data_IF_738363591670
#
_entry.id   IF_738363591670
#
_cell.length_a   1.000
_cell.length_b   1.000
_cell.length_c   1.000
_cell.angle_alpha   90.00
_cell.angle_beta   90.00
_cell.angle_gamma   90.00
#
_symmetry.space_group_name_H-M   'P 1'
#
loop_
_entity.id
_entity.type
_entity.pdbx_description
1 polymer ?
#
# COMPACT_ATOMS: atom_id res chain seq x y z
N UNK A 1 45.49 -7.06 5.92
CA UNK A 1 44.02 -5.99 5.60
C UNK A 1 42.72 -6.45 6.38
N UNK A 2 42.94 -5.98 7.99
CA UNK A 2 42.18 -6.66 8.73
C UNK A 2 40.43 -5.92 7.93
N UNK A 3 39.10 -6.25 7.98
CA UNK A 3 38.20 -5.90 7.33
C UNK A 3 37.87 -4.42 8.58
N UNK A 4 37.16 -3.76 7.78
CA UNK A 4 36.55 -2.17 8.52
C UNK A 4 35.07 -2.51 8.70
N UNK A 5 34.83 -3.83 8.72
CA UNK A 5 33.09 -3.99 9.05
C UNK A 5 32.44 -3.34 10.20
N UNK A 6 31.77 -2.42 10.09
CA UNK A 6 31.09 -1.27 11.46
C UNK A 6 30.26 -2.85 11.92
N UNK A 7 30.47 -3.09 13.70
CA UNK A 7 30.12 -3.40 14.23
C UNK A 7 28.30 -3.55 14.55
N UNK A 8 28.27 -2.38 13.94
CA UNK A 8 26.22 -2.15 13.89
C UNK A 8 26.49 -1.38 12.33
N UNK A 9 24.99 -1.94 12.05
CA UNK A 9 24.22 -1.84 10.22
C UNK A 9 23.39 -0.70 10.74
N UNK A 10 22.84 0.56 10.32
CA UNK A 10 21.57 1.18 10.83
C UNK A 10 20.66 1.36 9.07
N UNK A 11 20.01 0.91 8.75
CA UNK A 11 19.36 1.03 7.60
C UNK A 11 18.26 1.88 8.03
N UNK A 12 18.03 2.93 6.96
CA UNK A 12 17.61 4.56 6.93
C UNK A 12 15.91 4.01 6.32
N UNK A 13 16.31 3.34 5.27
CA UNK A 13 15.05 2.98 4.19
C UNK A 13 13.46 2.75 5.25
N UNK A 14 12.52 3.56 5.17
CA UNK A 14 11.35 3.16 5.69
C UNK A 14 10.57 2.30 5.12
N UNK A 15 10.81 1.63 4.37
CA UNK A 15 10.13 0.02 3.72
C UNK A 15 10.92 -0.82 4.19
N UNK A 16 11.57 -0.93 4.63
CA UNK A 16 13.05 -2.07 4.59
C UNK A 16 12.38 -3.00 5.56
N UNK A 17 11.61 -2.51 6.76
CA UNK A 17 10.88 -3.39 7.77
C UNK A 17 9.64 -3.48 7.48
N UNK A 18 9.06 -3.34 6.72
CA UNK A 18 7.92 -3.32 6.09
C UNK A 18 7.86 -4.80 5.06
N UNK A 19 8.99 -5.05 3.71
CA UNK A 19 9.66 -5.84 3.46
C UNK A 19 10.15 -7.42 4.07
N UNK A 20 10.60 -6.78 4.98
CA UNK A 20 10.96 -8.20 5.88
C UNK A 20 10.26 -8.66 6.90
N UNK A 21 8.45 -8.09 6.84
CA UNK A 21 7.81 -8.94 7.26
C UNK A 21 7.74 -8.76 8.95
N UNK A 22 8.93 -7.80 9.91
CA UNK A 22 8.97 -7.14 11.12
C UNK A 22 8.03 -6.27 11.10
N UNK A 23 7.82 -5.53 10.59
CA UNK A 23 7.34 -4.10 10.80
C UNK A 23 6.20 -4.60 11.52
N UNK A 24 5.57 -3.98 12.41
CA UNK A 24 4.63 -3.73 13.43
C UNK A 24 3.04 -2.98 13.05
N UNK A 25 1.85 -3.60 12.46
CA UNK A 25 1.23 -3.35 12.55
C UNK A 25 0.56 -1.70 12.88
N UNK A 26 -0.30 -0.98 12.80
CA UNK A 26 -1.17 -0.25 13.37
C UNK A 26 -1.47 -0.64 14.08
N UNK A 27 -1.49 -0.44 16.20
CA UNK A 27 -2.46 -1.17 16.48
C UNK A 27 -3.63 -0.14 16.78
N UNK A 28 -4.78 -0.74 17.04
CA UNK A 28 -5.98 0.16 17.78
C UNK A 28 -7.14 0.12 16.68
N UNK A 29 -7.99 0.88 16.96
CA UNK A 29 -9.56 0.90 16.04
C UNK A 29 -9.87 -0.83 17.01
N UNK A 30 -10.07 -1.14 18.26
CA UNK A 30 -10.74 -2.59 18.18
C UNK A 30 -11.53 -2.59 18.36
N UNK A 31 -12.81 -1.44 18.27
CA UNK A 31 -14.40 -1.64 18.29
C UNK A 31 -14.74 -1.32 16.85
N UNK A 32 -13.52 -1.20 15.73
CA UNK A 32 -14.25 -1.05 14.43
C UNK A 32 -14.22 -2.03 13.82
N UNK A 33 -15.21 -2.24 13.12
CA UNK A 33 -15.72 -3.82 12.45
C UNK A 33 -14.42 -3.56 11.17
N UNK A 34 -13.94 -2.77 10.74
CA UNK A 34 -13.08 -2.70 9.49
C UNK A 34 -11.78 -2.47 9.97
N UNK A 35 -11.36 -2.34 11.28
CA UNK A 35 -9.91 -2.53 11.95
C UNK A 35 -9.14 -3.24 11.20
N UNK A 36 -9.26 -4.52 10.59
CA UNK A 36 -8.00 -5.42 9.40
C UNK A 36 -7.45 -4.11 8.26
N UNK A 37 -9.12 -3.23 7.39
CA UNK A 37 -8.24 -2.85 6.81
C UNK A 37 -7.99 -1.17 7.37
N UNK A 38 -8.45 -0.94 8.19
CA UNK A 38 -8.04 0.34 9.01
C UNK A 38 -6.61 0.64 9.16
N UNK A 39 -5.93 -0.89 9.58
CA UNK A 39 -5.11 -1.24 10.28
C UNK A 39 -3.86 -1.50 9.56
N UNK A 40 -3.75 -1.99 8.08
CA UNK A 40 -3.52 -2.21 6.99
C UNK A 40 -1.87 -1.49 6.68
N UNK A 41 -1.23 -2.25 6.08
CA UNK A 41 -0.27 -1.24 6.15
C UNK A 41 -0.03 -0.38 4.42
N UNK A 42 -1.00 -1.18 3.40
CA UNK A 42 -0.89 -0.29 2.31
C UNK A 42 -2.28 -0.64 2.55
N UNK A 43 -3.54 0.64 2.19
CA UNK A 43 -4.86 0.30 1.63
C UNK A 43 -4.87 0.40 0.30
N UNK A 44 -6.01 -0.31 -0.22
CA UNK A 44 -6.57 0.36 -2.23
C UNK A 44 -8.08 0.86 -1.81
N UNK A 45 -7.77 2.01 -2.01
CA UNK A 45 -9.50 2.26 -2.37
C UNK A 45 -9.85 2.39 -3.81
N UNK A 46 -11.33 2.15 -4.09
CA UNK A 46 -11.66 1.85 -5.10
C UNK A 46 -12.90 2.94 -5.02
N UNK A 47 -13.45 3.83 -6.05
CA UNK A 47 -14.33 4.48 -6.57
C UNK A 47 -14.67 4.66 -7.44
N UNK A 48 -15.85 3.96 -7.60
CA UNK A 48 -16.71 3.73 -8.54
C UNK A 48 -17.87 5.43 -9.52
N UNK A 49 -17.32 6.52 -9.31
CA UNK A 49 -18.57 7.75 -9.57
C UNK A 49 -18.95 7.07 -10.78
N UNK A 50 -20.03 8.63 -10.50
CA UNK A 50 -21.25 8.71 -11.80
C UNK A 50 -20.55 8.95 -13.28
N UNK A 51 -18.96 9.46 -13.09
CA UNK A 51 -18.59 10.17 -14.14
C UNK A 51 -17.11 9.78 -14.58
N UNK A 52 -16.49 9.28 -13.63
CA UNK A 52 -15.31 8.20 -13.58
C UNK A 52 -14.95 7.63 -12.40
N UNK A 53 -14.12 6.75 -12.96
CA UNK A 53 -13.32 5.57 -11.88
C UNK A 53 -12.09 5.51 -11.21
N UNK A 54 -12.05 6.36 -10.42
CA UNK A 54 -11.10 6.11 -9.26
C UNK A 54 -10.29 4.78 -8.58
N UNK A 55 -8.76 4.68 -8.49
CA UNK A 55 -8.39 3.98 -7.00
C UNK A 55 -7.22 4.53 -6.92
N UNK A 56 -6.98 4.61 -5.62
CA UNK A 56 -5.67 5.21 -5.03
C UNK A 56 -5.41 4.03 -3.86
N UNK A 57 -4.14 4.28 -3.58
CA UNK A 57 -3.35 3.76 -2.84
C UNK A 57 -2.94 4.35 -1.51
N UNK A 58 -3.24 3.87 -0.15
CA UNK A 58 -2.52 4.83 0.56
C UNK A 58 -1.63 3.77 2.00
N UNK A 59 -0.83 4.59 2.27
CA UNK A 59 0.45 4.09 3.26
C UNK A 59 -0.31 4.60 4.73
N UNK A 60 -0.33 3.40 5.72
CA UNK A 60 -0.88 4.01 7.01
C UNK A 60 -0.44 5.33 7.88
N UNK A 61 1.46 5.66 7.27
CA UNK A 61 2.06 6.50 7.74
C UNK A 61 2.35 7.38 6.76
N UNK A 62 2.25 7.99 5.66
CA UNK A 62 2.64 8.46 4.71
C UNK A 62 1.44 9.40 3.95
N UNK A 63 0.33 8.35 3.97
CA UNK A 63 -1.36 8.54 3.97
C UNK A 63 -0.72 8.33 1.52
N UNK A 64 -1.12 8.99 1.26
CA UNK A 64 -1.58 9.03 -0.49
C UNK A 64 -0.27 8.49 -1.58
N UNK A 65 -0.45 7.18 -1.61
CA UNK A 65 1.23 6.95 -2.36
C UNK A 65 1.02 6.87 -4.31
N UNK A 66 -0.28 6.05 -4.93
CA UNK A 66 -0.33 5.91 -5.63
C UNK A 66 -1.67 6.06 -5.89
N UNK A 67 -2.34 6.72 -7.41
CA UNK A 67 -3.72 7.04 -7.55
C UNK A 67 -3.70 7.10 -8.99
N UNK A 68 -4.78 6.35 -9.70
CA UNK A 68 -5.06 6.11 -11.01
C UNK A 68 -6.72 6.73 -11.00
N UNK A 69 -7.04 6.73 -12.40
CA UNK A 69 -8.42 7.71 -12.54
C UNK A 69 -8.13 7.64 -13.91
N UNK A 70 -10.06 7.27 -14.37
CA UNK A 70 -9.80 7.78 -15.59
C UNK A 70 -10.13 9.13 -16.17
N UNK A 71 -9.74 10.10 -15.41
CA UNK A 71 -9.77 11.22 -15.81
C UNK A 71 -7.90 11.66 -16.25
N UNK A 72 -7.17 10.87 -16.30
CA UNK A 72 -5.76 10.90 -16.47
C UNK A 72 -6.47 10.38 -18.51
N UNK A 73 -5.63 11.36 -19.18
CA UNK A 73 -6.04 11.28 -20.70
C UNK A 73 -5.54 10.31 -21.16
N UNK A 74 -4.20 9.60 -20.55
CA UNK A 74 -3.28 8.53 -21.49
C UNK A 74 -4.53 6.98 -20.99
N UNK A 75 -5.36 7.68 -20.01
CA UNK A 75 -6.51 5.86 -19.97
C UNK A 75 -7.66 6.19 -20.25
N UNK A 76 -8.37 7.40 -20.44
CA UNK A 76 -9.50 7.82 -20.96
C UNK A 76 -9.35 7.74 -22.56
N UNK A 77 -8.63 7.84 -23.44
CA UNK A 77 -7.93 7.47 -24.76
C UNK A 77 -8.01 6.27 -25.13
N UNK A 78 -8.02 5.67 -23.96
CA UNK A 78 -7.80 4.10 -24.62
C UNK A 78 -9.05 3.59 -23.70
N UNK A 79 -10.30 3.59 -23.52
CA UNK A 79 -11.06 3.13 -22.77
C UNK A 79 -12.21 4.00 -23.54
N UNK A 80 -13.56 2.91 -23.88
CA UNK A 80 -14.66 3.28 -24.71
C UNK A 80 -15.47 3.81 -23.89
N UNK A 81 -15.68 3.53 -22.21
CA UNK A 81 -16.53 3.82 -20.98
C UNK A 81 -15.52 4.21 -20.49
N UNK A 82 -15.44 5.10 -19.42
CA UNK A 82 -14.69 5.80 -18.26
C UNK A 82 -15.84 5.00 -16.56
N UNK A 83 -17.08 4.58 -16.52
CA UNK A 83 -17.52 4.05 -15.75
C UNK A 83 -17.94 2.72 -15.97
N UNK A 84 -17.76 1.45 -16.67
CA UNK A 84 -18.09 0.87 -17.12
C UNK A 84 -17.60 -0.17 -16.54
N UNK A 85 -17.75 -1.70 -16.08
CA UNK A 85 -16.44 -2.60 -15.74
C UNK A 85 -15.17 -2.54 -16.20
N UNK A 86 -15.19 -2.47 -17.55
CA UNK A 86 -13.99 -2.66 -18.44
C UNK A 86 -12.99 -1.70 -17.61
N UNK A 87 -13.65 -0.67 -17.37
CA UNK A 87 -12.70 0.88 -17.10
C UNK A 87 -12.08 0.30 -15.33
N UNK A 88 -12.91 -0.44 -14.76
CA UNK A 88 -12.45 -0.97 -13.37
C UNK A 88 -11.12 -1.96 -13.44
N UNK A 89 -11.89 -3.29 -14.44
CA UNK A 89 -10.45 -3.86 -14.52
C UNK A 89 -9.42 -2.99 -15.26
N UNK A 90 -9.11 -2.30 -16.43
CA UNK A 90 -8.29 -1.70 -17.03
C UNK A 90 -7.25 -0.83 -15.54
N UNK A 91 -8.31 -0.19 -15.13
CA UNK A 91 -7.83 0.75 -13.85
C UNK A 91 -7.19 -0.50 -12.97
N UNK A 92 -7.53 -1.62 -12.55
CA UNK A 92 -6.71 -2.24 -11.87
C UNK A 92 -5.47 -2.71 -12.09
N UNK A 93 -5.53 -2.89 -13.64
CA UNK A 93 -4.02 -3.35 -14.34
C UNK A 93 -3.13 -2.40 -14.34
N UNK A 94 -3.73 -1.07 -14.72
CA UNK A 94 -2.76 0.23 -14.64
C UNK A 94 -1.89 0.43 -13.33
N UNK A 95 -3.02 0.39 -11.94
CA UNK A 95 -2.77 0.19 -10.65
C UNK A 95 -1.82 -0.87 -10.24
N UNK A 96 -1.93 -1.92 -10.50
CA UNK A 96 -1.13 -3.15 -10.57
C UNK A 96 0.24 -2.78 -11.31
N UNK A 97 0.16 -2.34 -12.41
CA UNK A 97 1.91 -2.09 -13.30
C UNK A 97 2.63 -1.07 -11.91
N UNK A 98 1.42 -0.08 -12.13
CA UNK A 98 2.14 1.40 -11.14
C UNK A 98 2.74 0.56 -9.78
N UNK A 99 1.81 -0.22 -8.90
CA UNK A 99 2.60 -1.21 -7.91
C UNK A 99 3.88 -1.55 -8.21
N UNK A 100 4.08 -2.73 -9.13
CA UNK A 100 5.16 -3.05 -9.56
C UNK A 100 6.26 -2.17 -9.95
N UNK A 101 6.35 -1.39 -10.48
CA UNK A 101 7.15 -0.47 -10.57
C UNK A 101 7.66 0.37 -9.65
N UNK A 102 6.94 0.59 -8.36
CA UNK A 102 6.79 1.18 -7.05
C UNK A 102 7.19 -0.14 -6.63
N UNK A 103 7.74 -1.45 -6.45
CA UNK A 103 7.94 -2.48 -5.13
C UNK A 103 7.10 -3.09 -4.73
N UNK A 104 5.58 -2.27 -4.92
CA UNK A 104 4.56 -3.03 -4.31
C UNK A 104 3.73 -3.97 -4.34
N UNK A 105 3.76 -4.73 -3.89
CA UNK A 105 3.14 -6.22 -4.35
C UNK A 105 2.35 -6.56 -3.90
N UNK A 106 1.87 -6.01 -2.20
CA UNK A 106 0.97 -6.88 -0.73
C UNK A 106 0.18 -5.22 -0.77
N UNK A 107 -1.21 -5.68 -1.17
CA UNK A 107 -2.10 -4.37 -1.07
C UNK A 107 -3.89 -4.66 -0.10
N UNK A 108 -4.09 -4.59 0.54
CA UNK A 108 -5.47 -4.41 1.17
C UNK A 108 -6.61 -3.91 0.37
N UNK A 109 -7.28 -4.64 -0.29
CA UNK A 109 -8.98 -4.03 -0.48
C UNK A 109 -9.42 -3.29 0.09
N UNK A 110 -10.39 -1.98 0.50
CA UNK A 110 -11.08 -1.25 1.21
C UNK A 110 -12.07 -1.81 1.10
N UNK A 111 -12.79 -2.53 0.70
CA UNK A 111 -14.13 -3.06 0.26
C UNK A 111 -14.86 -3.37 1.41
N UNK A 112 -16.43 -2.99 2.16
CA UNK A 112 -17.45 -3.90 2.88
C UNK A 112 -17.20 -5.71 2.71
N UNK A 113 -17.44 -6.12 3.77
CA UNK A 113 -17.82 -7.56 3.79
C UNK A 113 -19.17 -7.89 2.20
N UNK A 114 -18.90 -8.83 1.63
CA UNK A 114 -19.65 -9.15 0.67
C UNK A 114 -19.63 -8.10 -0.10
N UNK A 115 -19.20 -6.87 -0.58
CA UNK A 115 -19.42 -6.16 -1.61
C UNK A 115 -19.24 -6.81 -2.87
N UNK A 116 -17.84 -7.29 -2.73
CA UNK A 116 -16.88 -7.87 -3.60
C UNK A 116 -18.03 -8.27 -4.32
N UNK A 117 -18.41 -9.35 -3.96
CA UNK A 117 -19.95 -10.41 -4.51
C UNK A 117 -21.17 -9.54 -4.83
N UNK A 118 -21.47 -8.32 -4.58
CA UNK A 118 -22.30 -7.68 -4.98
C UNK A 118 -22.06 -6.63 -5.94
N UNK A 119 -21.03 -6.33 -6.53
CA UNK A 119 -20.63 -5.36 -7.75
C UNK A 119 -19.92 -6.10 -8.57
N UNK A 120 -19.76 -5.90 -9.62
CA UNK A 120 -19.10 -6.25 -10.91
C UNK A 120 -17.59 -5.84 -10.99
N UNK A 121 -18.27 -4.18 -10.74
CA UNK A 121 -17.36 -3.51 -10.97
C UNK A 121 -16.08 -3.84 -10.05
N UNK A 122 -16.10 -3.89 -8.81
CA UNK A 122 -15.13 -4.61 -7.58
C UNK A 122 -15.07 -5.79 -7.82
N UNK A 123 -15.57 -6.77 -8.70
CA UNK A 123 -14.78 -7.95 -8.82
C UNK A 123 -13.84 -7.95 -9.77
N UNK A 124 -14.02 -6.95 -10.77
CA UNK A 124 -13.49 -7.19 -11.95
C UNK A 124 -11.68 -6.15 -11.80
N UNK A 125 -12.15 -5.20 -10.80
CA UNK A 125 -10.96 -4.43 -10.74
C UNK A 125 -10.33 -5.54 -9.35
N UNK A 126 -10.74 -6.34 -9.09
CA UNK A 126 -9.79 -7.37 -8.09
C UNK A 126 -9.60 -8.23 -8.86
N UNK A 127 -9.96 -8.93 -9.65
CA UNK A 127 -9.73 -9.87 -10.91
C UNK A 127 -8.27 -9.22 -11.27
N UNK A 128 -8.53 -7.96 -12.25
CA UNK A 128 -7.24 -7.42 -12.69
C UNK A 128 -5.89 -7.47 -11.61
N UNK A 129 -6.09 -6.63 -10.34
CA UNK A 129 -4.88 -6.82 -9.22
C UNK A 129 -4.64 -8.40 -9.10
N UNK A 130 -5.31 -9.44 -8.95
CA UNK A 130 -4.68 -10.47 -8.97
C UNK A 130 -4.14 -11.39 -10.26
N UNK A 131 -4.70 -10.91 -11.56
CA UNK A 131 -4.23 -11.21 -12.53
C UNK A 131 -3.14 -11.28 -12.67
N UNK A 132 -2.53 -9.65 -12.54
CA UNK A 132 -1.20 -9.18 -12.16
C UNK A 132 -0.22 -9.36 -11.26
N UNK A 133 -0.43 -10.55 -10.79
CA UNK A 133 0.07 -10.45 -9.37
C UNK A 133 0.08 -10.24 -8.26
N UNK A 134 -0.55 -9.16 -7.87
CA UNK A 134 -0.95 -8.45 -6.99
C UNK A 134 -1.24 -9.27 -5.42
N UNK A 135 -0.73 -9.46 -4.69
CA UNK A 135 -1.29 -10.37 -3.74
C UNK A 135 -2.40 -9.45 -2.72
N UNK A 136 -3.62 -10.10 -2.34
CA UNK A 136 -4.70 -8.97 -1.39
C UNK A 136 -4.35 -9.61 -0.21
N UNK A 137 -3.20 -9.24 0.65
CA UNK A 137 -2.41 -9.45 2.27
C UNK A 137 -1.85 -8.17 2.60
N UNK A 138 -1.68 -8.28 3.94
CA UNK A 138 -1.21 -7.46 4.19
C UNK A 138 0.31 -8.01 4.41
N UNK A 139 1.24 -7.09 4.46
CA UNK A 139 2.45 -7.28 4.65
C UNK A 139 3.39 -7.65 5.92
N UNK A 140 2.45 -7.50 7.36
CA UNK A 140 2.49 -8.14 8.55
C UNK A 140 2.08 -9.48 8.52
N UNK A 141 1.35 -10.07 6.90
CA UNK A 141 1.02 -11.45 7.59
C UNK A 141 2.07 -12.24 6.94
N UNK A 142 2.99 -11.75 5.98
CA UNK A 142 4.30 -12.42 5.87
C UNK A 142 5.06 -13.02 6.79
N UNK A 143 5.45 -14.47 6.90
CA UNK A 143 6.02 -14.39 7.98
C UNK A 143 7.55 -13.89 7.90
N UNK A 144 7.89 -13.02 9.10
CA UNK A 144 9.58 -12.38 9.06
C UNK A 144 10.57 -13.20 8.29
N UNK A 145 11.43 -12.45 7.88
CA UNK A 145 12.66 -13.81 7.07
C UNK A 145 13.85 -13.65 7.99
N UNK A 146 13.91 -12.94 8.87
CA UNK A 146 14.33 -12.79 9.86
C UNK A 146 13.71 -13.18 11.51
N UNK A 147 13.72 -14.17 12.05
CA UNK A 147 13.30 -14.80 13.49
C UNK A 147 14.12 -14.35 14.56
N UNK A 148 14.51 -13.41 14.70
CA UNK A 148 15.26 -13.33 16.34
C UNK A 148 14.19 -13.00 16.93
N UNK A 149 14.60 -14.04 18.00
CA UNK A 149 13.84 -13.98 19.68
C UNK A 149 14.21 -13.31 20.42
N UNK A 150 15.49 -12.59 20.52
CA UNK A 150 16.30 -11.54 20.75
C UNK A 150 16.25 -9.73 21.07
N UNK A 151 14.98 -10.10 20.00
CA UNK A 151 14.60 -8.24 19.90
C UNK A 151 14.57 -7.50 20.98
N UNK A 152 15.48 -6.98 21.16
CA UNK A 152 15.91 -5.46 22.42
C UNK A 152 15.37 -4.44 21.84
N UNK A 153 14.90 -4.04 21.89
CA UNK A 153 14.78 -2.11 21.46
C UNK A 153 16.23 -1.64 21.77
N UNK A 154 16.96 -1.24 21.04
CA UNK A 154 18.01 -0.39 20.98
C UNK A 154 17.71 0.88 20.43
N UNK A 155 17.82 1.51 21.42
CA UNK A 155 17.57 3.20 20.68
C UNK A 155 19.01 3.67 20.16
N UNK A 156 18.08 4.31 18.97
CA UNK A 156 19.84 4.89 18.19
C UNK A 156 19.34 6.31 18.28
N UNK A 157 20.17 7.45 18.03
CA UNK A 157 20.04 8.72 18.11
C UNK A 157 19.56 8.87 16.31
N UNK A 158 17.79 9.26 16.19
CA UNK A 158 17.70 9.51 15.16
C UNK A 158 17.84 11.01 14.38
N UNK A 159 18.23 12.02 14.14
CA UNK A 159 18.66 13.02 13.18
C UNK A 159 17.16 13.69 12.87
N UNK A 160 16.63 14.53 13.20
CA UNK A 160 15.31 15.35 12.57
C UNK A 160 16.07 16.14 11.46
N UNK A 161 15.60 15.61 10.39
CA UNK A 161 15.65 16.10 8.99
C UNK A 161 14.78 18.01 9.25
N UNK A 162 15.02 18.84 8.71
CA UNK A 162 14.74 19.97 8.59
C UNK A 162 13.10 20.38 8.30
N UNK A 163 12.92 18.90 7.95
CA UNK A 163 11.27 18.96 7.62
C UNK A 163 11.08 19.11 8.71
N UNK A 164 11.11 18.06 9.74
CA UNK A 164 10.54 17.42 10.91
C UNK A 164 11.10 18.56 11.98
N UNK A 165 11.29 19.50 11.68
CA UNK A 165 11.93 20.50 12.79
C UNK A 165 10.90 21.78 12.49
N UNK A 166 9.80 21.56 13.01
CA UNK A 166 8.71 22.44 12.66
C UNK A 166 8.87 24.18 12.98
N UNK A 167 9.19 24.11 14.29
CA UNK A 167 10.36 25.14 15.04
C UNK A 167 10.88 26.32 14.02
N UNK A 168 11.99 25.59 13.10
CA UNK A 168 13.01 25.99 12.49
C UNK A 168 12.05 25.93 10.69
N UNK A 169 11.54 26.05 10.92
CA UNK A 169 10.27 26.50 9.43
C UNK A 169 10.01 28.16 9.26
N UNK A 170 10.15 29.12 10.19
CA UNK A 170 9.79 30.32 10.55
C UNK A 170 11.02 31.01 10.26
#
# INVERSE_FOLDING_TARGET
>A
MASRYVARFVNQNPRNLELMGIQYRPSGNCFEKNRKKMNAIYKTVFNGGKSHTEASVYHYKTGLVLSVSTRESGISNQLPSTTDRFAAFNIGKVLADRLKQCGIEMVVPCFEEGEIERSHKKQFFVNALLENGIKLMDYSEVEPSIKNNDITWSYYKRYHTRQEKIDEQF
#
